data_IF_004833506637
#
_entry.id   IF_004833506637
#
_cell.length_a   1.000
_cell.length_b   1.000
_cell.length_c   1.000
_cell.angle_alpha   90.00
_cell.angle_beta   90.00
_cell.angle_gamma   90.00
#
_symmetry.space_group_name_H-M   'P 1'
#
loop_
_entity.id
_entity.type
_entity.pdbx_description
1 polymer ?
#
# COMPACT_ATOMS: atom_id res chain seq x y z
N UNK A 1 -24.68 -12.06 7.58
CA UNK A 1 -24.12 -10.71 7.52
C UNK A 1 -22.79 -11.10 6.48
N UNK A 2 -21.78 -10.06 6.13
CA UNK A 2 -20.78 -10.03 5.83
C UNK A 2 -19.55 -10.11 6.21
N UNK A 3 -18.17 -10.15 6.14
CA UNK A 3 -16.97 -10.16 7.22
C UNK A 3 -17.57 -8.98 8.65
N UNK A 4 -17.62 -7.65 8.10
CA UNK A 4 -17.87 -6.61 9.11
C UNK A 4 -19.14 -6.81 9.88
N UNK A 5 -20.20 -7.30 9.48
CA UNK A 5 -21.22 -7.36 10.64
C UNK A 5 -21.14 -9.00 11.30
N UNK A 6 -20.46 -9.98 10.60
CA UNK A 6 -20.32 -11.47 11.29
C UNK A 6 -19.49 -11.02 12.47
N UNK A 7 -18.08 -9.78 12.51
CA UNK A 7 -16.99 -9.66 13.54
C UNK A 7 -17.70 -9.23 14.49
N UNK A 8 -18.82 -7.64 13.86
CA UNK A 8 -19.74 -6.85 15.11
C UNK A 8 -20.92 -7.09 15.46
N UNK A 9 -21.79 -7.81 15.00
CA UNK A 9 -23.00 -7.99 15.43
C UNK A 9 -23.53 -9.40 15.41
N UNK A 10 -23.90 -10.18 16.04
CA UNK A 10 -24.20 -11.91 16.18
C UNK A 10 -25.94 -11.88 15.83
N UNK A 11 -26.31 -10.35 15.93
CA UNK A 11 -27.80 -10.60 15.60
C UNK A 11 -27.84 -10.71 14.15
N UNK A 12 -27.05 -10.43 13.20
CA UNK A 12 -26.53 -9.95 11.86
C UNK A 12 -26.46 -11.57 11.19
N UNK A 13 -26.46 -12.72 12.07
CA UNK A 13 -25.65 -13.94 11.57
C UNK A 13 -26.93 -14.80 10.31
N UNK A 14 -28.50 -14.69 11.52
CA UNK A 14 -29.64 -15.64 10.82
C UNK A 14 -29.07 -17.01 10.11
N UNK A 15 -29.54 -17.57 9.55
CA UNK A 15 -28.77 -18.66 9.20
C UNK A 15 -27.70 -19.05 8.77
N UNK A 16 -26.60 -17.93 8.53
CA UNK A 16 -25.29 -18.48 7.25
C UNK A 16 -24.75 -16.45 7.50
N UNK A 17 -23.53 -16.63 7.53
CA UNK A 17 -22.61 -15.56 7.74
C UNK A 17 -21.81 -15.69 6.36
N UNK A 18 -21.61 -14.83 5.33
CA UNK A 18 -20.39 -14.55 4.10
C UNK A 18 -19.41 -14.02 4.07
N UNK A 19 -18.40 -14.58 5.02
CA UNK A 19 -16.95 -14.21 5.06
C UNK A 19 -16.38 -14.11 3.60
N UNK A 20 -15.64 -12.34 3.50
CA UNK A 20 -15.12 -12.33 2.34
C UNK A 20 -14.07 -11.93 2.25
N UNK A 21 -13.63 -10.24 2.78
CA UNK A 21 -11.96 -9.52 3.23
C UNK A 21 -11.65 -10.57 4.06
N UNK A 22 -12.49 -11.03 5.49
CA UNK A 22 -11.64 -11.58 6.32
C UNK A 22 -11.19 -12.78 5.97
N UNK A 23 -11.10 -13.72 5.27
CA UNK A 23 -11.00 -14.39 4.16
C UNK A 23 -9.30 -14.19 4.08
N UNK A 24 -9.27 -13.07 3.82
CA UNK A 24 -7.61 -12.37 3.46
C UNK A 24 -6.45 -11.70 4.47
N UNK A 25 -7.52 -11.90 5.49
CA UNK A 25 -7.01 -11.02 6.58
C UNK A 25 -7.44 -9.40 6.86
N UNK A 26 -8.36 -9.26 6.01
CA UNK A 26 -9.06 -7.49 6.05
C UNK A 26 -10.09 -7.26 6.98
N UNK A 27 -9.82 -6.99 8.07
CA UNK A 27 -11.32 -6.03 8.97
C UNK A 27 -11.75 -4.76 8.62
N UNK A 28 -12.73 -4.83 7.64
CA UNK A 28 -13.20 -3.38 7.67
C UNK A 28 -13.68 -2.79 8.65
N UNK A 29 -14.09 -3.22 9.62
CA UNK A 29 -14.56 -3.06 10.89
C UNK A 29 -13.61 -2.37 11.97
N UNK A 30 -12.91 -2.71 11.88
CA UNK A 30 -11.55 -2.76 12.71
C UNK A 30 -11.77 -3.40 14.23
N UNK A 31 -13.02 -3.59 14.40
CA UNK A 31 -12.89 -4.87 15.51
C UNK A 31 -12.15 -5.54 15.97
N UNK A 32 -10.97 -6.39 15.45
CA UNK A 32 -10.10 -7.52 15.79
C UNK A 32 -9.18 -6.84 14.07
N UNK A 33 -7.53 -8.06 15.09
CA UNK A 33 -6.68 -8.11 14.67
C UNK A 33 -6.69 -9.44 12.83
N UNK A 34 -6.91 -9.32 12.14
CA UNK A 34 -6.64 -10.32 11.33
C UNK A 34 -5.47 -10.45 10.88
N UNK A 35 -5.23 -11.92 10.64
CA UNK A 35 -3.48 -12.60 9.70
C UNK A 35 -4.18 -12.50 8.62
N UNK A 36 -3.10 -11.54 8.24
CA UNK A 36 -2.68 -11.25 6.36
C UNK A 36 -2.45 -12.67 5.67
N UNK A 37 -3.40 -12.97 5.17
CA UNK A 37 -3.38 -14.13 3.89
C UNK A 37 -2.00 -13.38 3.06
N UNK A 38 -2.18 -13.14 2.23
CA UNK A 38 -0.64 -12.22 1.56
C UNK A 38 0.27 -11.55 1.74
N UNK A 39 1.79 -11.38 0.79
CA UNK A 39 2.59 -10.63 1.14
C UNK A 39 2.39 -10.29 0.03
N UNK A 40 2.71 -8.91 -0.98
CA UNK A 40 3.01 -8.58 -2.01
C UNK A 40 4.07 -7.93 -2.18
N UNK A 41 4.90 -8.03 -3.03
CA UNK A 41 6.24 -7.81 -3.33
C UNK A 41 7.40 -7.89 -4.55
N UNK A 42 8.05 -6.71 -4.63
CA UNK A 42 8.56 -6.40 -5.88
C UNK A 42 10.07 -6.29 -5.59
N UNK A 43 10.99 -6.03 -6.50
CA UNK A 43 12.60 -5.83 -6.68
C UNK A 43 12.64 -4.13 -6.69
N UNK A 44 13.47 -3.59 -6.44
CA UNK A 44 14.62 -2.53 -6.84
C UNK A 44 14.85 -2.81 -8.07
N UNK A 45 14.78 -2.08 -9.33
CA UNK A 45 15.39 -2.26 -10.36
C UNK A 45 16.41 -1.14 -10.71
N UNK A 46 16.24 0.28 -9.92
CA UNK A 46 17.44 1.24 -9.79
C UNK A 46 17.39 1.82 -8.73
N UNK A 47 18.89 2.02 -8.50
CA UNK A 47 18.84 3.67 -7.41
C UNK A 47 19.71 4.45 -7.90
N UNK A 48 19.70 5.33 -7.82
CA UNK A 48 20.37 6.24 -7.69
C UNK A 48 20.68 7.54 -6.62
N UNK A 49 21.45 8.14 -6.70
CA UNK A 49 21.94 9.63 -5.74
C UNK A 49 21.53 10.85 -6.55
N UNK A 50 20.52 11.22 -6.38
CA UNK A 50 20.55 12.37 -6.44
C UNK A 50 20.55 13.96 -5.81
N UNK A 51 20.54 15.13 -6.70
CA UNK A 51 20.77 16.30 -5.56
C UNK A 51 19.22 17.06 -5.48
N UNK A 52 19.80 17.89 -4.80
CA UNK A 52 18.25 18.72 -3.96
C UNK A 52 17.82 19.43 -5.48
N UNK A 53 16.73 19.80 -5.31
CA UNK A 53 15.96 20.10 -6.46
C UNK A 53 15.63 19.30 -7.52
N UNK A 54 15.83 17.89 -8.05
CA UNK A 54 15.42 16.70 -8.82
C UNK A 54 14.24 16.63 -8.68
N UNK A 55 13.40 16.96 -9.55
CA UNK A 55 12.15 16.30 -9.91
C UNK A 55 11.56 14.96 -10.35
N UNK A 56 10.72 14.65 -9.66
CA UNK A 56 10.67 13.17 -9.38
C UNK A 56 8.96 13.03 -10.14
N UNK A 57 8.78 11.68 -10.85
CA UNK A 57 8.12 11.46 -11.70
C UNK A 57 7.09 12.66 -12.75
N UNK A 58 6.27 11.74 -13.65
CA UNK A 58 5.37 12.58 -14.44
C UNK A 58 4.87 14.02 -13.67
N UNK A 59 4.97 15.16 -14.53
CA UNK A 59 4.87 16.56 -14.21
C UNK A 59 5.44 17.04 -12.73
N UNK A 60 6.70 16.27 -12.85
CA UNK A 60 7.83 16.43 -11.22
C UNK A 60 6.86 16.97 -9.61
N UNK A 61 6.13 16.17 -10.14
CA UNK A 61 4.94 15.99 -8.73
C UNK A 61 5.95 15.94 -7.07
N UNK A 62 7.00 15.57 -7.08
CA UNK A 62 7.87 15.89 -5.93
C UNK A 62 8.82 16.04 -6.51
N UNK A 63 9.71 17.30 -5.36
CA UNK A 63 11.04 17.69 -5.87
C UNK A 63 11.84 17.23 -4.44
N UNK A 64 12.99 16.80 -4.63
CA UNK A 64 13.53 16.64 -3.66
C UNK A 64 14.55 17.92 -3.18
N UNK A 65 14.34 17.65 -1.24
CA UNK A 65 14.83 19.04 -0.87
C UNK A 65 16.20 18.69 -0.61
N UNK A 66 16.63 18.03 -0.38
CA UNK A 66 18.31 17.40 -0.11
C UNK A 66 19.15 16.16 -1.31
N UNK A 67 19.76 16.81 -1.13
CA UNK A 67 20.43 14.64 -1.66
C UNK A 67 20.14 13.89 -1.63
N UNK A 68 19.57 12.86 -2.22
CA UNK A 68 19.01 11.28 -1.77
C UNK A 68 18.83 10.28 -2.30
N UNK A 69 18.85 9.72 -1.87
CA UNK A 69 19.36 8.33 -2.82
C UNK A 69 17.79 8.00 -3.13
N UNK A 70 17.05 7.95 -4.52
CA UNK A 70 15.97 7.39 -5.12
C UNK A 70 15.91 5.98 -5.60
N UNK A 71 15.11 5.03 -5.37
CA UNK A 71 15.05 3.63 -5.65
C UNK A 71 13.83 3.70 -6.10
N UNK A 72 13.71 3.12 -7.64
CA UNK A 72 12.65 2.35 -8.76
C UNK A 72 12.30 0.85 -8.05
N UNK A 73 11.18 0.94 -7.56
CA UNK A 73 10.62 -0.40 -7.53
C UNK A 73 10.00 -0.69 -9.18
N UNK A 74 10.16 -2.17 -9.31
CA UNK A 74 9.91 -2.45 -10.87
C UNK A 74 8.39 -3.04 -10.89
N UNK A 75 7.26 -2.05 -9.84
CA UNK A 75 5.80 -2.21 -10.70
C UNK A 75 5.42 -1.15 -10.59
N UNK A 76 3.95 -1.26 -11.10
CA UNK A 76 3.07 0.19 -11.40
C UNK A 76 2.01 -0.05 -11.39
N UNK A 77 0.83 1.14 -12.27
CA UNK A 77 -0.14 0.71 -12.00
C UNK A 77 -0.93 -0.36 -13.07
N UNK A 78 -0.20 -0.54 -13.96
CA UNK A 78 -0.37 -1.74 -14.56
C UNK A 78 -0.64 -3.81 -13.60
N UNK A 79 0.38 -3.68 -12.64
CA UNK A 79 0.70 -4.36 -11.39
C UNK A 79 -0.59 -3.98 -10.31
N UNK A 80 -1.71 -3.19 -10.45
CA UNK A 80 -2.79 -3.31 -9.96
C UNK A 80 -2.54 -2.12 -8.52
N UNK A 81 -1.18 -1.02 -8.66
CA UNK A 81 -0.96 -0.28 -7.87
C UNK A 81 -1.78 1.02 -7.83
N UNK A 82 -2.71 1.77 -6.68
CA UNK A 82 -3.32 2.98 -7.46
C UNK A 82 -2.65 3.96 -7.90
N UNK A 83 -2.77 4.77 -9.11
CA UNK A 83 -2.00 6.17 -9.81
C UNK A 83 -1.73 6.90 -9.00
N UNK A 84 -2.93 6.74 -8.41
CA UNK A 84 -3.45 8.18 -7.36
C UNK A 84 -3.12 7.82 -5.95
N UNK A 85 -1.80 8.14 -5.08
CA UNK A 85 -1.30 7.17 -3.84
C UNK A 85 -1.75 8.40 -2.69
N UNK A 86 -1.96 7.69 -1.32
CA UNK A 86 -2.25 8.77 0.03
C UNK A 86 -1.12 9.41 0.15
N UNK A 87 -0.83 10.39 0.80
CA UNK A 87 0.31 10.90 1.15
C UNK A 87 1.20 10.42 1.99
N UNK A 88 0.67 9.20 2.70
CA UNK A 88 1.26 8.89 3.66
C UNK A 88 2.04 6.92 2.93
N UNK A 89 1.67 6.82 1.77
CA UNK A 89 2.16 5.71 0.87
C UNK A 89 3.58 5.34 1.06
N UNK A 90 4.13 4.55 1.43
CA UNK A 90 5.13 3.28 1.63
C UNK A 90 5.28 2.75 1.51
N UNK A 91 6.66 2.16 1.21
CA UNK A 91 6.76 0.69 0.74
C UNK A 91 7.93 0.70 2.14
N UNK A 92 8.07 -0.96 2.32
CA UNK A 92 9.24 -1.83 3.29
C UNK A 92 10.44 -2.05 2.49
N UNK A 93 11.80 -1.78 2.32
CA UNK A 93 13.24 -2.09 1.84
C UNK A 93 13.86 -2.56 3.42
N UNK A 94 14.45 -3.66 3.23
CA UNK A 94 15.11 -4.49 4.30
C UNK A 94 15.03 -4.13 5.62
N UNK A 95 13.17 -4.13 6.14
CA UNK A 95 12.47 -3.81 7.13
C UNK A 95 12.39 -2.39 7.68
N UNK A 96 12.66 -1.58 6.78
CA UNK A 96 12.78 -0.15 6.92
C UNK A 96 11.59 0.16 6.32
N UNK A 97 10.71 1.02 6.92
CA UNK A 97 9.59 1.80 5.76
C UNK A 97 10.28 3.27 5.01
N UNK A 98 9.73 3.72 3.67
CA UNK A 98 10.41 4.58 3.30
C UNK A 98 9.24 5.19 2.40
N UNK A 99 8.93 6.14 2.18
CA UNK A 99 8.06 6.98 1.17
C UNK A 99 8.17 6.57 -0.20
N UNK A 100 6.80 6.76 -0.74
CA UNK A 100 6.70 6.72 -2.53
C UNK A 100 6.11 8.22 -2.43
N UNK A 101 7.73 8.33 -3.20
CA UNK A 101 7.43 9.82 -4.03
C UNK A 101 7.14 10.06 -5.69
N UNK A 102 6.57 10.81 -5.96
CA UNK A 102 5.98 11.12 -7.40
C UNK A 102 4.85 10.73 -7.64
N UNK A 103 4.44 10.08 -9.05
CA UNK A 103 3.17 9.95 -9.43
C UNK A 103 3.57 8.38 -9.76
N UNK A 104 2.77 7.35 -9.53
CA UNK A 104 2.66 6.03 -10.06
C UNK A 104 2.96 5.98 -11.79
N UNK A 105 3.86 5.59 -11.74
CA UNK A 105 3.72 4.85 -13.29
C UNK A 105 3.52 3.54 -13.68
#
# INVERSE_FOLDING_TARGET
AATSGALTDPGTHFDMVRIGAGLVGIDPSGATTLAGAARWTAPVVHSALVPAGTAVGYGGAHITERETRLSVVGVGYADGIPRELAAEAAVAIDGARYPVVGRVS
#
